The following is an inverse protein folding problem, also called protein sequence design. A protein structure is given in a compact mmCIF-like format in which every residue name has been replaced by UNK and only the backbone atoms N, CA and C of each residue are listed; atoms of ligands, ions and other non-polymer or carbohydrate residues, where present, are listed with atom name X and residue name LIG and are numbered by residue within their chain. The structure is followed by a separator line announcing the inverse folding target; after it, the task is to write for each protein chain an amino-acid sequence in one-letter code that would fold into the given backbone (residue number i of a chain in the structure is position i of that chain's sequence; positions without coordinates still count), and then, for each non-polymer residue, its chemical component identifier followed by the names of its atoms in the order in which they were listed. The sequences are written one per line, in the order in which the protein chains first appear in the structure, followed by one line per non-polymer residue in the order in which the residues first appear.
data_IF_309476962023
#
_entry.id   IF_309476962023
#
_cell.length_a   1.000
_cell.length_b   1.000
_cell.length_c   1.000
_cell.angle_alpha   90.00
_cell.angle_beta   90.00
_cell.angle_gamma   90.00
#
_symmetry.space_group_name_H-M   'P 1'
#
loop_
_entity.id
_entity.type
_entity.pdbx_description
1 polymer ?
#
# COMPACT_ATOMS: atom_id res chain seq x y z
N UNK A 1 -6.44 -8.64 20.61
CA UNK A 1 -4.89 -7.58 20.53
C UNK A 1 -5.41 -6.37 20.37
N UNK A 2 -4.80 -5.22 20.63
CA UNK A 2 -5.42 -3.59 19.95
C UNK A 2 -4.67 -3.36 19.24
N UNK A 3 -5.92 -2.84 18.19
CA UNK A 3 -5.38 -2.65 16.85
C UNK A 3 -3.97 -1.60 15.97
N UNK A 4 -3.75 -1.22 17.25
CA UNK A 4 -2.44 -0.13 17.14
C UNK A 4 -1.31 -1.28 17.36
N UNK A 5 -1.08 -1.79 18.31
CA UNK A 5 -0.04 -3.08 18.43
C UNK A 5 0.15 -4.18 17.27
N UNK A 6 -0.98 -4.98 16.57
CA UNK A 6 -1.41 -5.26 15.45
C UNK A 6 -0.94 -4.69 14.61
N UNK A 7 -1.07 -3.43 13.92
CA UNK A 7 -0.08 -2.48 13.07
C UNK A 7 0.70 -2.50 13.11
N UNK A 8 1.69 -2.11 13.99
CA UNK A 8 2.93 -2.06 14.61
C UNK A 8 3.71 -3.42 13.98
N UNK A 9 3.25 -4.69 14.48
CA UNK A 9 3.38 -5.54 14.33
C UNK A 9 3.47 -5.42 12.74
N UNK A 10 2.45 -5.40 11.92
CA UNK A 10 3.06 -5.63 11.05
C UNK A 10 3.90 -4.93 10.08
N UNK A 11 3.97 -3.81 10.55
CA UNK A 11 5.00 -2.84 10.19
C UNK A 11 6.30 -3.45 9.95
N UNK A 12 6.89 -3.80 11.62
CA UNK A 12 7.89 -4.73 11.82
C UNK A 12 8.35 -5.80 11.33
N UNK A 13 7.57 -6.58 10.67
CA UNK A 13 6.95 -8.19 10.07
C UNK A 13 7.87 -7.65 8.45
N UNK A 14 6.74 -6.73 8.03
CA UNK A 14 7.52 -6.60 6.34
C UNK A 14 8.63 -5.63 6.49
N UNK A 15 8.98 -4.52 7.40
CA UNK A 15 10.52 -4.15 7.34
C UNK A 15 11.83 -5.23 7.57
N UNK A 16 11.33 -6.15 8.18
CA UNK A 16 12.27 -7.33 8.03
C UNK A 16 12.53 -7.97 6.80
N UNK A 17 11.89 -7.90 6.08
CA UNK A 17 11.82 -8.63 4.78
C UNK A 17 12.61 -7.70 3.74
N UNK A 18 12.89 -6.48 4.01
CA UNK A 18 13.47 -5.28 3.20
C UNK A 18 14.67 -5.22 3.52
N UNK A 19 15.54 -5.05 2.21
CA UNK A 19 17.08 -4.64 3.06
C UNK A 19 17.34 -3.42 2.66
N UNK A 20 17.35 -2.58 3.93
CA UNK A 20 17.48 -0.89 4.08
C UNK A 20 19.30 -0.59 3.62
N UNK A 21 19.83 -1.53 3.01
CA UNK A 21 21.52 -1.50 2.96
C UNK A 21 21.01 -1.00 1.27
N UNK A 22 20.23 -1.01 0.58
CA UNK A 22 20.06 -0.97 -1.22
C UNK A 22 18.64 0.09 -0.93
N UNK A 23 19.33 1.09 -1.14
CA UNK A 23 18.48 2.64 -1.51
C UNK A 23 18.70 3.01 -2.80
N UNK A 24 18.50 4.29 -3.45
CA UNK A 24 18.18 4.95 -4.30
C UNK A 24 17.35 4.71 -5.34
N UNK A 25 16.32 4.34 -5.28
CA UNK A 25 15.75 3.75 -6.62
C UNK A 25 14.16 4.21 -6.12
N UNK A 26 13.49 4.87 -6.82
CA UNK A 26 11.89 5.47 -6.75
C UNK A 26 10.98 4.20 -7.34
N UNK A 27 10.14 4.04 -6.51
CA UNK A 27 8.92 2.99 -6.84
C UNK A 27 8.73 2.91 -8.25
N UNK A 28 8.03 1.86 -8.50
CA UNK A 28 6.97 1.48 -10.00
C UNK A 28 6.16 1.94 -9.31
N UNK A 29 5.12 2.63 -10.29
CA UNK A 29 3.59 2.74 -9.92
C UNK A 29 3.07 1.81 -9.68
N UNK A 30 3.26 1.26 -11.30
CA UNK A 30 2.52 0.17 -11.31
C UNK A 30 2.54 -1.43 -10.79
N UNK A 31 3.18 -1.84 -10.26
CA UNK A 31 4.11 -2.69 -9.30
C UNK A 31 3.54 -2.25 -7.77
N UNK A 32 3.67 -1.11 -7.51
CA UNK A 32 3.13 -0.80 -6.41
C UNK A 32 1.28 -1.15 -6.07
N UNK A 33 0.75 -0.75 -7.08
CA UNK A 33 -0.79 -1.10 -7.24
C UNK A 33 -1.43 -2.17 -7.11
N UNK A 34 -0.42 -3.10 -7.90
CA UNK A 34 -0.43 -4.61 -8.57
C UNK A 34 -0.22 -5.13 -5.99
N UNK A 35 0.74 -4.51 -6.12
CA UNK A 35 0.84 -5.24 -4.32
C UNK A 35 0.07 -4.66 -3.49
N UNK A 36 -0.74 -3.51 -3.54
CA UNK A 36 -2.00 -3.04 -2.94
C UNK A 36 -3.03 -4.02 -3.17
N UNK A 37 -3.39 -4.28 -4.22
CA UNK A 37 -4.48 -5.21 -4.92
C UNK A 37 -4.04 -6.71 -4.20
N UNK A 38 -2.76 -7.53 -4.98
CA UNK A 38 -2.56 -8.87 -3.75
C UNK A 38 -2.16 -8.82 -2.27
N UNK A 39 -2.37 -7.58 -1.50
CA UNK A 39 -2.35 -7.50 -0.48
C UNK A 39 -1.14 -7.38 0.60
N UNK A 40 -0.28 -6.81 -0.34
CA UNK A 40 1.29 -6.82 0.09
C UNK A 40 1.64 -5.75 0.93
N UNK A 41 2.00 -5.31 1.63
CA UNK A 41 2.06 -5.99 3.25
C UNK A 41 0.88 -6.84 3.52
N UNK A 42 0.84 -7.73 4.45
CA UNK A 42 -0.24 -8.05 5.01
C UNK A 42 -0.72 -7.06 6.12
N UNK A 43 -1.81 -6.88 6.25
CA UNK A 43 -2.14 -5.79 7.34
C UNK A 43 -3.11 -6.36 8.11
N UNK A 44 -3.61 -5.43 9.36
CA UNK A 44 -4.57 -5.95 10.65
C UNK A 44 -6.11 -6.12 9.42
N UNK A 45 -6.27 -5.09 8.71
CA UNK A 45 -7.52 -4.89 8.05
C UNK A 45 -7.71 -5.90 6.93
N UNK A 46 -7.33 -6.76 6.55
CA UNK A 46 -7.09 -7.68 5.87
C UNK A 46 -8.08 -9.03 6.34
N UNK A 47 -7.92 -9.21 8.44
CA UNK A 47 -8.93 -9.71 8.87
C UNK A 47 -10.39 -9.36 9.29
N UNK A 48 -10.46 -8.06 8.34
CA UNK A 48 -11.68 -7.66 8.46
C UNK A 48 -13.25 -8.15 6.98
N UNK A 49 -13.95 -8.00 7.14
CA UNK A 49 -15.18 -8.38 5.68
C UNK A 49 -15.83 -7.79 5.70
N UNK A 50 -15.72 -6.38 5.86
CA UNK A 50 -16.46 -5.17 6.08
C UNK A 50 -16.31 -4.38 4.62
N UNK A 51 -17.49 -4.17 3.87
CA UNK A 51 -17.18 -3.45 2.63
C UNK A 51 -16.15 -2.17 2.79
N UNK A 52 -15.84 -2.05 3.76
CA UNK A 52 -14.80 -0.68 3.44
C UNK A 52 -13.54 -1.25 4.05
N UNK A 53 -13.00 -2.64 4.34
CA UNK A 53 -12.18 -2.92 5.22
C UNK A 53 -10.99 -2.86 4.20
N UNK A 54 -11.49 -3.25 2.10
CA UNK A 54 -10.15 -3.33 1.52
C UNK A 54 -9.65 -1.33 1.53
N UNK A 55 -10.60 -0.82 1.31
CA UNK A 55 -10.12 0.98 1.54
C UNK A 55 -9.04 1.14 2.42
N UNK A 56 -9.57 0.63 3.58
CA UNK A 56 -8.67 1.02 4.93
C UNK A 56 -7.23 -0.04 5.05
N UNK A 57 -7.30 -1.27 4.44
CA UNK A 57 -6.08 -1.77 4.37
C UNK A 57 -5.15 -1.47 3.13
N UNK A 58 -5.75 -0.82 2.38
CA UNK A 58 -4.46 -0.03 1.49
C UNK A 58 -4.16 0.79 2.27
N UNK A 59 -4.90 1.83 2.78
CA UNK A 59 -4.41 3.03 3.69
C UNK A 59 -3.34 2.20 4.86
N UNK A 60 -3.44 1.26 5.19
CA UNK A 60 -2.67 0.64 5.77
C UNK A 60 -1.09 0.17 5.26
N UNK A 61 -1.72 -0.60 4.46
CA UNK A 61 -0.23 -1.16 3.58
C UNK A 61 0.66 0.26 3.04
N UNK A 62 0.23 1.22 2.52
CA UNK A 62 0.85 2.77 1.76
C UNK A 62 1.52 3.33 2.99
N UNK A 63 1.03 3.63 4.28
CA UNK A 63 1.50 3.90 5.03
C UNK A 63 2.99 2.88 5.86
N UNK A 64 3.15 1.38 5.51
CA UNK A 64 4.08 1.00 5.87
C UNK A 64 4.91 0.82 4.59
N UNK A 65 4.73 0.66 3.42
CA UNK A 65 5.35 1.11 2.48
C UNK A 65 6.32 2.48 2.74
N UNK A 66 5.20 3.39 2.88
CA UNK A 66 5.97 4.65 2.77
C UNK A 66 7.30 4.81 4.12
N UNK A 67 6.82 4.74 4.57
CA UNK A 67 7.82 4.49 5.79
C UNK A 67 9.15 3.37 5.95
N UNK A 68 9.02 2.38 5.21
CA UNK A 68 10.13 1.68 4.55
C UNK A 68 10.64 2.62 3.97
N UNK A 69 10.27 3.12 2.46
CA UNK A 69 10.40 3.87 1.83
C UNK A 69 11.52 4.84 1.93
N UNK A 70 11.23 5.86 2.81
CA UNK A 70 11.49 6.48 4.07
C UNK A 70 12.97 5.97 4.51
N UNK A 71 12.79 5.10 5.59
CA UNK A 71 14.16 4.61 5.90
C UNK A 71 14.76 4.19 5.16
N UNK A 72 15.05 3.59 4.20
CA UNK A 72 15.68 2.67 2.89
C UNK A 72 16.50 3.93 2.11
N UNK A 73 15.89 4.90 2.24
CA UNK A 73 16.30 6.36 1.24
C UNK A 73 16.74 7.62 2.11
N UNK A 74 17.02 7.74 3.77
CA UNK A 74 16.64 8.43 4.27
C UNK A 74 17.95 9.80 4.36
N UNK A 75 19.08 9.24 3.34
CA UNK A 75 20.24 9.80 2.71
C UNK A 75 20.18 10.34 1.52
N UNK A 76 19.25 10.33 0.93
CA UNK A 76 18.74 10.45 -0.40
C UNK A 76 17.97 12.61 0.09
N UNK A 77 17.64 13.06 -1.46
CA UNK A 77 17.55 14.43 -1.36
C UNK A 77 15.79 14.33 -0.76
N UNK A 78 15.56 15.64 -0.19
CA UNK A 78 13.81 15.72 -0.16
C UNK A 78 12.83 16.26 -1.10
N UNK A 79 13.53 15.75 -2.48
CA UNK A 79 13.12 16.12 -3.89
C UNK A 79 12.76 14.57 -4.33
N UNK A 80 13.72 13.71 -4.04
CA UNK A 80 13.53 12.57 -3.88
C UNK A 80 12.45 11.87 -3.27
N UNK A 81 12.96 12.02 -2.05
CA UNK A 81 11.62 11.58 -0.82
C UNK A 81 10.52 11.94 -1.39
N UNK A 82 9.70 12.71 -1.63
CA UNK A 82 8.45 13.99 -1.70
C UNK A 82 8.32 13.13 -3.25
N UNK A 83 9.03 12.63 -4.42
CA UNK A 83 8.71 11.85 -5.95
C UNK A 83 8.07 10.80 -5.32
N UNK A 84 8.98 9.82 -4.26
CA UNK A 84 8.70 8.39 -4.38
C UNK A 84 7.33 8.62 -3.53
N UNK A 85 7.33 9.26 -2.33
CA UNK A 85 5.93 9.68 -1.65
C UNK A 85 4.66 9.66 -2.28
N UNK A 86 4.81 10.64 -3.10
CA UNK A 86 3.93 11.04 -4.14
C UNK A 86 3.58 9.19 -5.55
N UNK A 87 4.06 8.88 -5.98
CA UNK A 87 3.48 7.90 -6.63
C UNK A 87 3.26 6.57 -5.56
N UNK A 88 3.71 6.86 -4.21
CA UNK A 88 2.68 5.34 -3.39
C UNK A 88 1.49 6.70 -3.01
N UNK A 89 1.50 7.32 -3.12
CA UNK A 89 -0.29 8.42 -3.19
C UNK A 89 -0.70 7.46 -4.33
N UNK A 90 -0.45 7.96 -5.17
CA UNK A 90 -0.84 7.84 -6.40
C UNK A 90 -1.51 6.20 -6.55
N UNK A 91 -0.75 5.29 -6.35
CA UNK A 91 -0.88 4.07 -6.43
C UNK A 91 -2.18 3.44 -5.39
N UNK A 92 -1.97 4.44 -4.03
CA UNK A 92 -3.12 3.96 -3.59
C UNK A 92 -4.56 3.95 -3.92
N UNK A 93 -4.31 5.80 -4.31
CA UNK A 93 -5.35 6.05 -5.03
C UNK A 93 -6.27 4.67 -6.58
N UNK A 94 -5.00 4.73 -7.56
CA UNK A 94 -5.59 3.73 -8.32
C UNK A 94 -6.01 2.35 -7.84
N UNK A 95 -5.56 2.03 -6.70
CA UNK A 95 -5.88 0.89 -6.17
C UNK A 95 -7.21 1.24 -6.32
N UNK A 96 -7.43 1.95 -4.94
CA UNK A 96 -9.21 2.14 -4.61
C UNK A 96 -10.22 2.28 -5.96
N UNK A 97 -9.99 2.92 -6.35
CA UNK A 97 -10.29 3.32 -8.26
C UNK A 97 -10.72 1.59 -8.07
N UNK A 98 -9.60 0.92 -8.91
CA UNK A 98 -9.89 -0.31 -9.31
C UNK A 98 -10.90 -1.44 -8.51
N UNK A 99 -10.88 -1.40 -7.35
CA UNK A 99 -11.72 -1.97 -6.09
C UNK A 99 -12.97 -1.79 -6.81
N UNK A 100 -13.12 -0.14 -6.84
CA UNK A 100 -14.79 0.33 -7.01
C UNK A 100 -15.15 -0.21 -8.45
N UNK A 101 -14.45 -0.54 -9.41
CA UNK A 101 -14.15 -1.10 -10.83
C UNK A 101 -15.08 -2.39 -10.83
N UNK A 102 -15.21 -3.14 -9.32
CA UNK A 102 -15.48 -4.26 -9.46
C UNK A 102 -16.95 -4.87 -10.14
N UNK A 103 -17.35 -5.78 -11.03
CA UNK A 103 -17.96 -5.67 -12.35
C UNK A 103 -19.41 -5.52 -12.38
N UNK A 104 -20.21 -4.33 -12.89
CA UNK A 104 -21.11 -4.51 -13.21
C UNK A 104 -21.72 -5.55 -14.24
N UNK A 105 -22.54 -5.97 -13.57
CA UNK A 105 -23.55 -7.33 -14.25
C UNK A 105 -23.41 -7.23 -15.48
N UNK A 106 -22.62 -8.24 -16.87
CA UNK A 106 -22.60 -7.54 -18.09
C UNK A 106 -24.43 -7.77 -18.44
N UNK A 107 -25.03 -8.39 -17.61
CA UNK A 107 -26.62 -8.21 -18.08
C UNK A 107 -27.51 -7.06 -16.97
N UNK A 108 -26.63 -6.05 -16.99
CA UNK A 108 -27.76 -4.85 -15.89
C UNK A 108 -27.09 -3.78 -17.35
N UNK A 109 -26.42 -4.09 -18.23
CA UNK A 109 -26.22 -3.34 -19.63
C UNK A 109 -27.22 -3.26 -20.45
N UNK A 110 -28.02 -4.40 -20.81
CA UNK A 110 -28.79 -4.98 -21.64
C UNK A 110 -30.44 -4.96 -21.82
N UNK A 111 -30.68 -4.54 -20.55
CA UNK A 111 -32.12 -3.90 -20.32
C UNK A 111 -32.71 -2.24 -20.60
#
# INVERSE_FOLDING_TARGET
MNPKDAFIQAYYAFRKTINLNRGGFLPDLDKLVWYMLMGIPPVPADEDSSGEAAFVAIDQRIAILKAVFVESNRDESDEFLDKGLRTYDQAAEMAKILLQEEPGDPLSRAL
#
